data_IF_477974990580
#
_entry.id   IF_477974990580
#
_cell.length_a   1.000
_cell.length_b   1.000
_cell.length_c   1.000
_cell.angle_alpha   90.00
_cell.angle_beta   90.00
_cell.angle_gamma   90.00
#
_symmetry.space_group_name_H-M   'P 1'
#
loop_
_entity.id
_entity.type
_entity.pdbx_description
1 polymer ?
#
# COMPACT_ATOMS: atom_id res chain seq x y z
N UNK A 1 24.72 1.43 2.26
CA UNK A 1 23.75 2.66 2.03
C UNK A 1 22.79 1.93 2.26
N UNK A 2 21.49 2.49 3.18
CA UNK A 2 20.16 1.36 3.28
C UNK A 2 19.49 1.80 2.03
N UNK A 3 18.36 1.16 1.76
CA UNK A 3 17.84 0.63 0.51
C UNK A 3 16.04 0.67 1.18
N UNK A 4 15.22 1.36 0.36
CA UNK A 4 13.76 1.32 0.86
C UNK A 4 13.24 0.46 -0.30
N UNK A 5 11.98 -0.42 0.07
CA UNK A 5 12.01 -1.59 -0.82
C UNK A 5 10.60 -0.96 -1.52
N UNK A 6 10.57 -0.28 -2.82
CA UNK A 6 9.05 0.25 -3.50
C UNK A 6 8.52 -0.34 -4.81
N UNK A 7 7.34 -0.21 -4.88
CA UNK A 7 6.61 -1.04 -5.90
C UNK A 7 6.91 -1.74 -6.91
N UNK A 8 8.51 -0.87 -7.52
CA UNK A 8 8.96 -0.98 -8.69
C UNK A 8 10.56 -1.73 -8.67
N UNK A 9 10.89 -1.45 -7.26
CA UNK A 9 11.99 -2.11 -6.84
C UNK A 9 12.92 -1.64 -5.67
N UNK A 10 13.80 -1.89 -5.21
CA UNK A 10 15.04 -1.05 -4.17
C UNK A 10 15.47 0.14 -4.86
N UNK A 11 15.26 1.48 -3.80
CA UNK A 11 16.10 2.20 -4.26
C UNK A 11 16.54 3.14 -3.09
N UNK A 12 17.56 3.46 -3.27
CA UNK A 12 18.76 4.11 -2.03
C UNK A 12 17.30 4.97 -1.26
N UNK A 13 17.49 5.13 0.50
CA UNK A 13 16.27 5.50 1.14
C UNK A 13 16.79 7.46 1.11
N UNK A 14 18.27 7.81 0.51
CA UNK A 14 18.14 8.74 0.67
C UNK A 14 17.47 9.61 -0.92
N UNK A 15 17.12 8.65 -1.83
CA UNK A 15 16.22 9.28 -3.24
C UNK A 15 15.11 9.50 -2.77
N UNK A 16 14.39 9.28 -1.53
CA UNK A 16 12.77 9.34 -1.22
C UNK A 16 12.68 10.51 -1.74
N UNK A 17 13.16 12.03 -0.77
CA UNK A 17 12.95 13.12 -1.09
C UNK A 17 11.89 13.38 0.16
N UNK A 18 11.15 14.34 0.12
CA UNK A 18 9.71 14.86 1.21
C UNK A 18 9.03 13.48 0.70
N UNK A 19 8.47 12.45 1.83
CA UNK A 19 7.52 11.72 1.74
C UNK A 19 6.16 11.79 2.18
N UNK A 20 5.20 11.72 1.72
CA UNK A 20 4.08 11.50 2.48
C UNK A 20 4.47 10.01 3.35
N UNK A 21 3.72 9.90 4.20
CA UNK A 21 4.16 8.34 5.28
C UNK A 21 2.49 8.07 5.81
N UNK A 22 1.74 8.19 4.79
CA UNK A 22 0.54 7.23 5.08
C UNK A 22 0.04 7.85 4.19
N UNK A 23 -0.74 7.46 2.93
CA UNK A 23 -1.39 8.10 2.11
C UNK A 23 -2.57 6.63 1.07
N UNK A 24 -3.18 6.45 0.56
CA UNK A 24 -4.39 5.51 -0.11
C UNK A 24 -4.38 6.17 -1.22
N UNK A 25 -3.69 5.34 -2.32
CA UNK A 25 -3.75 5.44 -3.94
C UNK A 25 -4.44 4.37 -4.55
N UNK A 26 -4.81 3.89 -4.17
CA UNK A 26 -5.91 2.73 -4.72
C UNK A 26 -6.76 1.87 -3.08
N UNK A 27 -8.24 2.31 -3.11
CA UNK A 27 -8.52 2.03 -1.97
C UNK A 27 -10.35 1.81 -2.21
N UNK A 28 -10.62 0.91 -1.57
CA UNK A 28 -12.22 0.70 -1.33
C UNK A 28 -12.75 1.04 -0.13
N UNK A 29 -12.94 1.59 0.42
CA UNK A 29 -13.12 1.85 1.95
C UNK A 29 -14.72 1.63 2.00
N UNK A 30 -15.49 1.93 0.78
CA UNK A 30 -17.10 1.59 0.58
C UNK A 30 -17.28 0.56 0.83
N UNK A 31 -16.87 -0.83 0.73
CA UNK A 31 -16.98 -2.47 1.52
C UNK A 31 -17.37 -2.13 3.07
N UNK A 32 -16.13 -1.49 3.76
CA UNK A 32 -16.54 -1.40 5.35
C UNK A 32 -17.66 0.03 5.56
N UNK A 33 -17.29 0.89 4.47
CA UNK A 33 -18.60 2.57 5.54
C UNK A 33 -19.42 2.47 4.91
N UNK A 34 -19.75 1.34 4.06
CA UNK A 34 -21.61 1.46 2.99
C UNK A 34 -21.59 2.41 2.45
N UNK A 35 -20.51 3.49 1.54
CA UNK A 35 -20.78 4.50 1.25
C UNK A 35 -19.86 4.87 -0.11
N UNK A 36 -20.54 4.67 -1.05
CA UNK A 36 -20.03 4.60 -2.61
C UNK A 36 -18.96 5.37 -3.08
N UNK A 37 -18.99 6.76 -1.91
CA UNK A 37 -18.14 8.04 -2.30
C UNK A 37 -16.81 7.42 -1.63
N UNK A 38 -16.49 6.60 -1.10
CA UNK A 38 -15.26 6.25 -0.12
C UNK A 38 -14.38 5.13 -1.24
N UNK A 39 -14.19 5.93 -2.54
CA UNK A 39 -13.68 4.80 -3.16
C UNK A 39 -12.10 5.83 -3.84
N UNK A 40 -11.01 5.45 -3.85
CA UNK A 40 -9.90 5.85 -4.55
C UNK A 40 -9.51 4.72 -5.35
N UNK A 41 -10.27 4.75 -6.79
CA UNK A 41 -10.26 3.37 -7.90
C UNK A 41 -9.98 3.66 -9.37
N UNK A 42 -9.42 5.06 -9.53
CA UNK A 42 -9.09 5.67 -10.73
C UNK A 42 -7.69 6.00 -10.72
N UNK A 43 -7.29 4.75 -11.65
CA UNK A 43 -5.96 5.44 -11.65
C UNK A 43 -5.22 6.42 -12.37
N UNK A 44 -6.11 6.98 -13.76
CA UNK A 44 -5.54 8.24 -14.24
C UNK A 44 -5.84 9.54 -13.14
N UNK A 45 -6.65 9.68 -12.73
CA UNK A 45 -6.76 10.20 -12.17
C UNK A 45 -5.83 10.63 -10.86
N UNK A 46 -5.47 9.48 -10.06
CA UNK A 46 -4.61 9.14 -9.00
C UNK A 46 -3.37 9.47 -9.49
N UNK A 47 -2.84 9.30 -10.91
CA UNK A 47 -2.06 9.70 -11.63
C UNK A 47 -1.77 10.92 -11.94
N UNK A 48 -2.57 11.90 -12.17
CA UNK A 48 -3.26 13.14 -12.43
C UNK A 48 -2.63 13.96 -10.93
N UNK A 49 -3.09 13.82 -9.64
CA UNK A 49 -2.88 14.07 -8.05
C UNK A 49 -1.48 13.99 -8.43
N UNK A 50 -0.97 13.08 -8.05
CA UNK A 50 0.95 12.59 -8.10
C UNK A 50 1.25 14.02 -9.04
N UNK A 51 1.45 14.16 -9.72
CA UNK A 51 1.68 15.26 -11.06
C UNK A 51 1.14 16.75 -10.44
N UNK A 52 0.52 16.68 -9.11
CA UNK A 52 -0.03 18.47 -8.56
C UNK A 52 1.35 17.89 -7.36
N UNK A 53 1.53 16.98 -6.70
CA UNK A 53 2.52 16.59 -5.92
C UNK A 53 3.69 16.42 -5.94
N UNK A 54 4.83 16.05 -7.15
CA UNK A 54 5.40 16.53 -7.85
C UNK A 54 6.01 17.84 -8.08
N UNK A 55 5.21 18.48 -8.34
CA UNK A 55 5.20 19.82 -9.15
C UNK A 55 5.29 20.90 -7.63
N UNK A 56 4.81 20.60 -6.38
CA UNK A 56 4.98 20.84 -4.80
C UNK A 56 6.48 20.56 -4.21
N UNK A 57 6.98 19.59 -4.88
CA UNK A 57 8.41 18.96 -4.09
C UNK A 57 8.42 17.82 -3.29
N UNK A 58 7.31 17.23 -3.76
CA UNK A 58 7.23 15.51 -2.81
C UNK A 58 7.81 14.51 -4.14
N UNK A 59 8.59 13.49 -3.47
CA UNK A 59 9.20 12.72 -3.40
C UNK A 59 8.78 11.53 -3.61
N UNK A 60 8.54 10.83 -2.57
CA UNK A 60 7.52 9.56 -2.71
C UNK A 60 6.50 9.66 -1.81
N UNK A 61 5.83 8.32 -1.79
CA UNK A 61 4.95 8.49 -1.41
C UNK A 61 4.65 6.60 0.02
N UNK A 62 4.73 6.68 0.91
CA UNK A 62 4.15 5.30 1.86
C UNK A 62 2.68 4.95 1.62
N UNK A 63 2.28 3.63 0.78
CA UNK A 63 0.97 3.90 0.76
C UNK A 63 0.69 2.62 1.69
N UNK A 64 -0.56 2.64 2.17
CA UNK A 64 -0.67 1.91 3.32
C UNK A 64 -2.11 1.26 3.38
N UNK A 65 -2.59 1.14 2.23
CA UNK A 65 -4.10 0.55 1.78
C UNK A 65 -4.06 -1.37 2.62
N UNK A 66 -4.89 -1.45 3.50
CA UNK A 66 -4.59 -3.54 4.11
C UNK A 66 -5.31 -3.85 3.58
N UNK A 67 -5.61 -4.95 3.44
CA UNK A 67 -6.42 -5.85 3.28
C UNK A 67 -7.87 -5.91 3.72
N UNK A 68 -8.82 -6.49 3.13
CA UNK A 68 -9.79 -5.55 3.64
C UNK A 68 -10.19 -4.66 2.66
N UNK A 69 -9.88 -3.31 2.13
CA UNK A 69 -10.24 -2.64 1.63
C UNK A 69 -9.85 -1.76 0.34
N UNK A 70 -8.88 -3.00 -0.59
CA UNK A 70 -8.84 -2.88 -2.04
C UNK A 70 -7.42 -2.86 -2.44
N UNK A 71 -6.41 -3.62 -0.85
CA UNK A 71 -5.20 -3.36 -1.33
C UNK A 71 -5.00 -4.55 -2.70
N UNK A 72 -4.35 -3.54 -3.80
CA UNK A 72 -3.52 -3.68 -4.67
C UNK A 72 -1.92 -3.44 -5.43
N UNK A 73 -0.85 -4.32 -5.02
CA UNK A 73 0.14 -3.93 -5.42
C UNK A 73 0.46 -3.48 -6.57
N UNK A 74 -0.04 -4.35 -7.73
CA UNK A 74 0.16 -4.28 -9.07
C UNK A 74 -1.20 -2.74 -9.64
N UNK A 75 -1.76 -2.16 -8.98
CA UNK A 75 -1.93 -1.17 -9.34
C UNK A 75 -1.28 0.01 -8.74
N UNK A 76 -0.72 -0.45 -7.49
CA UNK A 76 0.57 0.97 -7.31
C UNK A 76 1.83 0.97 -7.95
N UNK A 77 1.94 -0.90 -8.81
CA UNK A 77 3.17 -0.29 -9.74
C UNK A 77 2.90 0.38 -10.59
N UNK A 78 1.80 0.45 -11.42
CA UNK A 78 1.53 1.18 -12.60
C UNK A 78 1.09 2.09 -11.89
N UNK A 79 0.61 2.52 -11.31
CA UNK A 79 0.77 4.13 -10.88
C UNK A 79 1.75 4.85 -10.56
N UNK A 80 2.77 4.33 -10.09
CA UNK A 80 4.19 4.74 -9.52
C UNK A 80 5.09 4.92 -10.88
N UNK A 81 4.91 3.57 -11.74
CA UNK A 81 5.49 3.51 -13.35
C UNK A 81 5.12 4.86 -13.97
N UNK A 82 3.05 5.11 -14.48
CA UNK A 82 2.95 6.16 -14.54
C UNK A 82 3.09 7.48 -14.48
N UNK A 83 2.88 7.72 -13.39
CA UNK A 83 3.01 9.09 -12.09
C UNK A 83 4.79 9.51 -11.87
N UNK A 84 5.60 8.32 -11.95
CA UNK A 84 6.99 8.50 -11.90
C UNK A 84 7.13 9.36 -10.46
N UNK A 85 6.51 8.87 -9.46
CA UNK A 85 6.51 8.80 -8.02
C UNK A 85 6.84 7.44 -7.34
N UNK A 86 7.73 7.25 -7.07
CA UNK A 86 8.07 5.77 -5.89
C UNK A 86 7.32 5.66 -4.80
N UNK A 87 6.48 4.93 -5.01
CA UNK A 87 5.69 4.08 -3.82
C UNK A 87 6.28 2.98 -2.82
N UNK A 88 6.38 3.08 -1.82
CA UNK A 88 6.51 2.13 -0.86
C UNK A 88 5.06 1.30 -0.72
N UNK A 89 4.87 0.32 -0.71
CA UNK A 89 3.56 -0.20 -0.56
C UNK A 89 3.75 -1.29 1.08
N UNK A 90 2.67 -1.25 1.42
CA UNK A 90 2.14 -1.54 3.16
C UNK A 90 1.57 -2.76 2.41
N UNK A 91 1.71 -3.91 4.04
CA UNK A 91 1.09 -5.00 4.13
C UNK A 91 0.17 -4.78 5.40
N UNK A 92 -0.62 -4.81 5.64
CA UNK A 92 -1.79 -5.52 6.78
C UNK A 92 -3.20 -6.00 6.27
N UNK A 93 -3.81 -6.04 7.55
CA UNK A 93 -4.88 -6.43 7.90
C UNK A 93 -5.99 -4.93 8.25
N UNK A 94 -7.34 -5.05 7.77
CA UNK A 94 -7.85 -3.57 8.08
C UNK A 94 -8.79 -4.31 9.03
N UNK A 95 -9.81 -3.90 9.53
CA UNK A 95 -10.89 -3.76 10.52
C UNK A 95 -11.57 -5.60 10.21
N UNK A 96 -11.55 -5.80 11.73
CA UNK A 96 -11.99 -7.48 11.72
C UNK A 96 -13.37 -7.47 10.79
N UNK A 97 -14.33 -6.56 10.56
CA UNK A 97 -15.85 -7.14 9.77
C UNK A 97 -15.38 -7.17 7.81
N UNK A 98 -14.25 -7.02 7.51
CA UNK A 98 -13.16 -7.15 5.98
C UNK A 98 -12.69 -8.06 5.76
N UNK A 99 -11.90 -8.57 7.59
CA UNK A 99 -10.82 -10.02 7.30
C UNK A 99 -11.21 -10.82 6.32
N UNK A 100 -10.34 -11.33 5.53
CA UNK A 100 -10.37 -12.93 5.09
C UNK A 100 -10.60 -14.14 6.08
N UNK A 101 -11.33 -14.73 5.42
CA UNK A 101 -11.94 -15.89 6.17
C UNK A 101 -10.53 -17.04 7.05
N UNK A 102 -9.94 -17.02 6.38
CA UNK A 102 -8.88 -17.69 6.54
C UNK A 102 -8.13 -16.84 7.92
N UNK A 103 -7.76 -15.83 8.23
CA UNK A 103 -7.05 -15.18 9.61
C UNK A 103 -8.05 -15.23 10.69
N UNK A 104 -9.28 -15.88 10.42
CA UNK A 104 -9.93 -16.25 12.01
C UNK A 104 -9.22 -17.85 12.49
N UNK A 105 -9.13 -18.10 11.13
CA UNK A 105 -8.51 -19.88 11.53
C UNK A 105 -7.06 -19.80 11.74
N UNK A 106 -6.18 -18.79 11.56
CA UNK A 106 -4.67 -19.08 11.45
C UNK A 106 -4.02 -18.72 13.01
N UNK A 107 -2.95 -19.21 13.07
CA UNK A 107 -2.16 -19.19 14.13
C UNK A 107 -1.17 -17.87 14.23
N UNK A 108 -0.53 -17.67 15.15
CA UNK A 108 0.23 -16.59 14.69
C UNK A 108 1.52 -16.69 14.08
N UNK A 109 1.97 -17.86 13.88
CA UNK A 109 3.18 -18.18 13.12
C UNK A 109 2.51 -18.13 11.72
N UNK A 110 1.33 -18.50 11.17
CA UNK A 110 1.07 -18.37 10.13
C UNK A 110 0.87 -16.88 8.81
N UNK A 111 0.09 -16.05 10.46
CA UNK A 111 0.22 -14.68 10.10
C UNK A 111 1.87 -13.75 10.37
N UNK A 112 2.64 -14.44 10.77
CA UNK A 112 3.69 -14.12 10.55
C UNK A 112 4.27 -14.22 9.42
N UNK A 113 4.29 -15.56 9.41
CA UNK A 113 4.78 -15.83 7.60
C UNK A 113 4.42 -15.50 6.46
N UNK A 114 2.90 -14.97 6.66
CA UNK A 114 2.32 -14.56 5.59
C UNK A 114 3.21 -12.91 4.98
N UNK A 115 3.38 -12.10 6.24
CA UNK A 115 3.75 -10.82 6.48
C UNK A 115 5.66 -11.20 5.97
N UNK A 116 5.99 -11.95 6.30
CA UNK A 116 7.70 -11.96 5.99
C UNK A 116 7.57 -12.23 4.61
N UNK A 117 6.87 -13.38 4.30
CA UNK A 117 6.14 -13.67 2.61
C UNK A 117 5.86 -12.30 1.91
N UNK A 118 4.90 -11.61 2.44
CA UNK A 118 4.88 -10.38 1.88
C UNK A 118 6.11 -9.30 1.51
N UNK A 119 7.21 -9.32 2.55
CA UNK A 119 8.51 -8.54 2.59
C UNK A 119 9.36 -8.56 1.76
N UNK A 120 9.75 -10.29 1.83
CA UNK A 120 11.02 -10.87 1.15
C UNK A 120 10.54 -11.64 -0.14
N UNK A 121 9.22 -11.89 -0.72
CA UNK A 121 8.70 -12.81 -2.03
C UNK A 121 8.21 -11.48 -2.30
N UNK A 122 7.20 -11.12 -1.65
CA UNK A 122 6.01 -10.28 -2.16
C UNK A 122 4.75 -11.08 -3.25
N UNK A 123 3.90 -10.05 -3.72
CA UNK A 123 2.66 -10.58 -4.56
C UNK A 123 3.05 -10.08 -5.52
N UNK A 124 2.65 -10.92 -7.21
CA UNK A 124 2.41 -10.87 -8.63
C UNK A 124 4.22 -9.93 -8.42
N UNK A 125 5.47 -10.19 -7.86
CA UNK A 125 6.56 -9.36 -8.05
C UNK A 125 6.48 -8.18 -7.49
N UNK A 126 5.22 -7.59 -6.60
CA UNK A 126 5.55 -7.06 -5.83
C UNK A 126 5.86 -6.97 -4.43
N UNK A 127 7.04 -6.54 -3.90
CA UNK A 127 7.17 -6.45 -2.09
C UNK A 127 6.65 -5.54 -1.50
N UNK A 128 6.12 -5.45 -0.16
CA UNK A 128 5.97 -4.69 0.46
C UNK A 128 7.22 -4.35 1.02
N UNK A 129 7.21 -2.59 1.75
CA UNK A 129 8.18 -1.93 2.57
C UNK A 129 8.01 -1.63 3.83
N UNK A 130 6.78 -1.96 3.79
CA UNK A 130 6.03 -1.47 5.22
C UNK A 130 5.16 -2.39 6.01
N UNK A 131 5.02 -2.50 7.00
CA UNK A 131 4.30 -3.22 7.83
C UNK A 131 2.90 -2.13 8.37
N UNK A 132 1.86 -2.51 7.74
CA UNK A 132 0.92 -1.33 8.21
C UNK A 132 0.00 -0.55 6.99
N UNK A 133 -1.15 -0.04 6.87
CA UNK A 133 -1.77 0.34 8.69
C UNK A 133 -2.45 -1.11 9.57
N UNK A 134 -2.29 -1.00 10.12
CA UNK A 134 -2.92 -1.85 11.59
C UNK A 134 -4.08 -0.92 12.18
N UNK A 135 -5.19 -2.28 12.21
CA UNK A 135 -6.65 -1.79 12.92
C UNK A 135 -6.73 -2.85 13.86
N UNK A 136 -7.21 -2.22 14.69
CA UNK A 136 -7.94 -3.55 15.93
C UNK A 136 -9.22 -2.80 16.44
N UNK A 137 -9.93 -3.63 16.96
CA UNK A 137 -11.13 -3.23 17.92
C UNK A 137 -11.04 -3.78 19.23
N UNK A 138 -11.49 -2.91 19.78
CA UNK A 138 -11.66 -3.82 21.56
C UNK A 138 -13.16 -4.16 21.90
#
# INVERSE_FOLDING_TARGET
>A
MSAVMTVTGPMPAADLGATLGHEHLWCDISVHSGRENNRVTDVARTVSELGYFRAAGGGSIIEVTPIGIGRSPQRLRQISADSGVPVVCGIAFYDQSVLPDWVWQADIEHIADFFIQALTVGEDGVQAGVIGELTSHN
#
